data_IF_221474537019
#
_entry.id   IF_221474537019
#
_cell.length_a   1.000
_cell.length_b   1.000
_cell.length_c   1.000
_cell.angle_alpha   90.00
_cell.angle_beta   90.00
_cell.angle_gamma   90.00
#
_symmetry.space_group_name_H-M   'P 1'
#
loop_
_entity.id
_entity.type
_entity.pdbx_description
1 polymer ?
#
# COMPACT_ATOMS: atom_id res chain seq x y z
N UNK A 1 29.15 64.86 -11.76
CA UNK A 1 27.90 64.26 -11.67
C UNK A 1 27.73 62.91 -12.63
N UNK A 2 27.67 61.63 -11.88
CA UNK A 2 27.39 60.88 -12.45
C UNK A 2 26.10 60.01 -12.89
N UNK A 3 25.29 60.53 -13.61
CA UNK A 3 24.01 59.93 -14.26
C UNK A 3 24.09 58.21 -13.66
N UNK A 4 23.23 57.51 -12.50
CA UNK A 4 22.88 56.51 -12.64
C UNK A 4 21.36 56.05 -13.48
N UNK A 5 22.22 55.32 -14.60
CA UNK A 5 21.07 54.73 -15.31
C UNK A 5 19.61 53.64 -14.82
N UNK A 6 19.17 54.05 -14.05
CA UNK A 6 18.21 53.16 -13.49
C UNK A 6 17.42 52.43 -15.01
N UNK A 7 18.37 51.02 -14.73
CA UNK A 7 17.62 49.97 -15.83
C UNK A 7 16.08 49.87 -14.99
N UNK A 8 15.10 50.28 -16.19
CA UNK A 8 13.68 49.80 -16.08
C UNK A 8 13.46 48.14 -15.27
N UNK A 9 12.93 47.74 -14.36
CA UNK A 9 12.81 46.67 -14.06
C UNK A 9 11.59 46.46 -14.70
N UNK A 10 11.35 45.73 -15.63
CA UNK A 10 9.74 45.20 -16.30
C UNK A 10 9.00 44.51 -15.21
N UNK A 11 8.09 44.96 -15.20
CA UNK A 11 7.06 43.94 -13.68
C UNK A 11 5.98 43.57 -15.04
N UNK A 12 5.78 41.96 -14.47
CA UNK A 12 4.80 41.23 -15.12
C UNK A 12 3.64 41.83 -15.18
N UNK A 13 2.77 41.29 -16.58
CA UNK A 13 1.62 41.97 -16.78
C UNK A 13 0.56 40.51 -15.88
N UNK A 14 -0.27 41.10 -15.54
CA UNK A 14 -1.39 40.61 -15.09
C UNK A 14 -1.54 38.99 -15.77
N UNK A 15 -1.93 39.06 -17.07
CA UNK A 15 -2.61 38.24 -18.06
C UNK A 15 -1.60 37.12 -18.24
N UNK A 16 0.31 37.57 -18.00
CA UNK A 16 1.38 36.78 -17.84
C UNK A 16 0.99 35.90 -16.84
N UNK A 17 0.72 36.33 -15.90
CA UNK A 17 0.77 35.51 -14.64
C UNK A 17 -0.76 34.34 -14.56
N UNK A 18 -1.81 35.24 -15.02
CA UNK A 18 -2.90 34.47 -15.12
C UNK A 18 -2.76 33.21 -16.34
N UNK A 19 -2.43 33.13 -17.33
CA UNK A 19 -2.01 31.88 -18.58
C UNK A 19 -0.92 31.17 -17.57
N UNK A 20 0.34 31.39 -16.85
CA UNK A 20 0.80 30.99 -16.04
C UNK A 20 0.44 29.77 -15.19
N UNK A 21 -0.52 30.41 -14.18
CA UNK A 21 -1.09 29.79 -13.36
C UNK A 21 -2.41 28.57 -13.96
N UNK A 22 -2.90 29.11 -15.04
CA UNK A 22 -4.26 28.09 -16.30
C UNK A 22 -3.35 27.00 -16.34
N UNK A 23 -2.00 26.89 -17.25
CA UNK A 23 -1.53 25.70 -17.51
C UNK A 23 -0.83 24.90 -16.56
N UNK A 24 -0.22 25.45 -14.94
CA UNK A 24 0.23 24.77 -13.48
C UNK A 24 -1.27 24.06 -13.52
N UNK A 25 -2.36 24.98 -13.55
CA UNK A 25 -3.44 23.94 -13.02
C UNK A 25 -3.82 22.74 -13.71
N UNK A 26 -4.01 23.40 -14.87
CA UNK A 26 -4.43 21.75 -15.85
C UNK A 26 -3.27 20.81 -15.47
N UNK A 27 -1.85 21.03 -15.61
CA UNK A 27 -0.98 20.04 -15.80
C UNK A 27 -0.84 19.26 -14.39
N UNK A 28 -1.18 20.21 -13.33
CA UNK A 28 -1.22 19.60 -12.04
C UNK A 28 -2.65 18.85 -11.85
N UNK A 29 -3.47 19.10 -12.46
CA UNK A 29 -4.89 18.00 -12.50
C UNK A 29 -4.93 16.24 -12.85
N UNK A 30 -3.79 16.37 -13.83
CA UNK A 30 -3.47 15.40 -14.35
C UNK A 30 -2.40 14.84 -13.88
N UNK A 31 -1.59 15.14 -13.18
CA UNK A 31 -0.48 14.63 -12.64
C UNK A 31 -0.66 14.29 -11.04
N UNK A 32 -1.56 14.86 -10.33
CA UNK A 32 -1.77 14.75 -9.16
C UNK A 32 -2.53 12.92 -9.07
N UNK A 33 -3.45 12.06 -9.56
CA UNK A 33 -3.67 11.44 -9.76
C UNK A 33 -3.12 9.95 -9.75
N UNK A 34 -1.76 10.20 -10.57
CA UNK A 34 -0.47 9.40 -10.82
C UNK A 34 0.44 9.09 -10.17
N UNK A 35 0.51 10.39 -9.61
CA UNK A 35 1.82 10.36 -8.21
C UNK A 35 1.05 9.77 -6.71
N UNK A 36 -0.09 10.37 -6.80
CA UNK A 36 -0.95 8.73 -5.51
C UNK A 36 -0.67 7.72 -5.58
N UNK A 37 -0.96 7.31 -7.16
CA UNK A 37 -0.87 5.76 -7.05
C UNK A 37 0.92 5.08 -6.99
N UNK A 38 1.48 6.16 -8.00
CA UNK A 38 3.41 5.89 -8.03
C UNK A 38 3.25 5.93 -6.20
N UNK A 39 2.89 6.72 -5.47
CA UNK A 39 3.34 6.38 -4.32
C UNK A 39 2.86 5.54 -3.02
N UNK A 40 1.26 5.14 -3.59
CA UNK A 40 0.73 4.16 -2.76
C UNK A 40 1.71 2.70 -3.50
N UNK A 41 2.09 2.30 -4.55
CA UNK A 41 2.53 1.12 -4.97
C UNK A 41 4.11 1.46 -3.99
N UNK A 42 4.73 2.32 -3.96
CA UNK A 42 6.28 2.12 -3.16
C UNK A 42 5.89 2.15 -1.43
N UNK A 43 4.91 2.17 -1.09
CA UNK A 43 4.14 2.05 0.44
C UNK A 43 3.91 0.66 0.34
N UNK A 44 3.07 0.30 -0.90
CA UNK A 44 2.87 -1.48 -0.74
C UNK A 44 4.10 -2.45 -0.97
N UNK A 45 4.73 -1.71 -1.83
CA UNK A 45 6.26 -2.64 -1.62
C UNK A 45 6.83 -2.86 -0.57
N UNK A 46 6.90 -1.93 0.30
CA UNK A 46 7.42 -2.16 1.76
C UNK A 46 6.52 -3.33 2.63
N UNK A 47 5.26 -3.05 2.51
CA UNK A 47 3.98 -4.03 3.07
C UNK A 47 4.32 -5.55 2.57
N UNK A 48 4.96 -5.70 1.47
CA UNK A 48 5.04 -6.58 0.84
C UNK A 48 6.03 -7.33 1.24
N UNK A 49 7.19 -6.89 1.23
CA UNK A 49 8.41 -7.46 2.06
C UNK A 49 8.74 -7.75 3.36
N UNK A 50 7.70 -6.79 4.29
CA UNK A 50 7.45 -6.90 5.59
C UNK A 50 6.50 -8.50 5.21
N UNK A 51 5.49 -8.49 4.16
CA UNK A 51 4.65 -9.54 4.74
C UNK A 51 5.17 -11.06 4.11
N UNK A 52 6.39 -11.33 3.52
CA UNK A 52 7.42 -12.11 3.25
C UNK A 52 8.51 -12.66 4.40
N UNK A 53 8.85 -11.25 5.27
CA UNK A 53 9.62 -11.92 5.75
C UNK A 53 8.29 -12.66 7.50
N UNK A 54 7.33 -11.91 7.65
CA UNK A 54 6.57 -12.71 8.76
C UNK A 54 6.15 -14.25 8.14
N UNK A 55 5.66 -14.08 6.96
CA UNK A 55 5.47 -15.29 6.26
C UNK A 55 6.76 -16.23 6.80
N UNK A 56 7.89 -16.22 6.16
CA UNK A 56 9.05 -17.26 6.71
C UNK A 56 9.04 -17.52 8.28
N UNK A 57 9.16 -16.14 8.68
CA UNK A 57 9.15 -16.37 10.45
C UNK A 57 8.21 -17.65 11.21
N UNK A 58 6.64 -17.49 10.71
CA UNK A 58 5.99 -18.28 10.78
C UNK A 58 6.17 -19.25 10.20
N UNK A 59 6.45 -19.76 8.83
CA UNK A 59 7.39 -20.93 8.57
C UNK A 59 8.04 -21.99 8.99
N UNK A 60 9.60 -20.90 9.50
CA UNK A 60 10.67 -21.65 10.36
C UNK A 60 9.54 -21.99 12.08
N UNK A 61 9.00 -20.81 12.30
CA UNK A 61 8.33 -21.47 14.00
C UNK A 61 7.85 -23.32 13.26
N UNK A 62 6.53 -22.98 12.64
CA UNK A 62 5.81 -24.16 12.34
C UNK A 62 6.68 -25.19 12.24
N UNK A 63 7.89 -25.17 11.39
CA UNK A 63 8.84 -26.57 11.33
C UNK A 63 9.42 -26.95 12.56
N UNK A 64 9.61 -26.14 13.36
CA UNK A 64 10.21 -26.36 14.79
C UNK A 64 9.28 -26.63 15.94
N UNK A 65 8.12 -26.54 15.95
CA UNK A 65 7.12 -26.69 16.70
C UNK A 65 5.80 -27.88 16.36
N UNK A 66 5.63 -27.77 15.40
CA UNK A 66 4.83 -28.40 14.56
C UNK A 66 3.36 -27.87 14.49
N UNK A 67 3.08 -26.62 15.07
CA UNK A 67 1.75 -25.72 15.30
C UNK A 67 2.63 -24.44 14.97
N UNK A 68 1.32 -23.48 14.92
CA UNK A 68 1.42 -22.51 14.35
C UNK A 68 1.58 -20.82 15.70
N UNK A 69 1.99 -19.78 15.76
CA UNK A 69 2.48 -18.98 16.44
C UNK A 69 1.55 -18.61 17.17
N UNK A 70 0.97 -19.24 18.52
CA UNK A 70 -0.13 -18.00 19.33
C UNK A 70 -0.45 -16.81 18.86
N UNK A 71 0.63 -15.93 19.08
CA UNK A 71 1.31 -14.38 19.49
C UNK A 71 2.62 -14.37 18.30
N UNK A 72 2.36 -12.91 17.51
CA UNK A 72 3.93 -12.59 16.67
C UNK A 72 5.03 -12.31 17.41
N UNK A 73 4.73 -12.44 18.97
CA UNK A 73 5.87 -12.12 19.92
C UNK A 73 6.68 -13.28 19.98
N UNK A 74 6.57 -14.50 19.43
CA UNK A 74 7.16 -15.91 19.82
C UNK A 74 8.10 -15.74 18.40
N UNK A 75 8.00 -14.95 17.74
CA UNK A 75 8.95 -15.59 16.25
C UNK A 75 10.03 -14.53 16.36
N UNK A 76 10.82 -15.18 15.73
CA UNK A 76 12.33 -15.05 15.79
C UNK A 76 12.99 -13.81 14.93
N UNK A 77 11.59 -12.97 14.47
CA UNK A 77 11.70 -11.59 14.21
C UNK A 77 11.44 -10.72 14.64
N UNK A 78 11.88 -9.33 15.05
CA UNK A 78 11.39 -8.37 15.79
C UNK A 78 10.65 -7.69 14.93
N UNK A 79 9.39 -7.69 15.27
CA UNK A 79 7.54 -7.49 15.11
C UNK A 79 7.67 -6.33 15.75
N UNK A 80 8.20 -5.37 15.93
CA UNK A 80 8.32 -4.09 17.01
C UNK A 80 7.65 -3.27 16.17
N UNK A 81 7.45 -3.53 14.81
CA UNK A 81 6.65 -2.22 14.07
C UNK A 81 5.83 -2.48 12.83
N UNK A 82 4.61 -2.59 12.78
CA UNK A 82 4.07 -2.21 11.42
C UNK A 82 4.93 -1.13 10.29
N UNK A 83 4.80 -1.64 9.17
CA UNK A 83 5.05 -0.77 8.48
C UNK A 83 4.19 0.69 8.36
N UNK A 84 5.41 1.52 8.15
CA UNK A 84 4.50 3.07 8.27
C UNK A 84 3.49 2.60 7.23
N UNK A 85 2.12 3.55 7.67
CA UNK A 85 0.75 3.78 6.86
C UNK A 85 -0.35 2.60 7.07
N UNK A 86 0.32 0.96 7.70
CA UNK A 86 -0.87 0.07 7.63
C UNK A 86 -0.81 -0.63 9.10
N UNK A 87 -1.76 -1.13 9.31
CA UNK A 87 -2.10 -1.72 10.55
C UNK A 87 -2.10 -3.11 10.57
N UNK A 88 -1.74 -3.72 11.67
CA UNK A 88 -1.32 -5.27 11.25
C UNK A 88 -2.10 -5.93 12.37
N UNK A 89 -2.96 -7.27 11.39
CA UNK A 89 -3.59 -8.11 12.39
C UNK A 89 -3.35 -9.49 12.18
N UNK A 90 -3.17 -10.17 13.49
CA UNK A 90 -2.86 -11.40 13.39
C UNK A 90 -3.81 -12.42 14.09
N UNK A 91 -5.06 -12.15 13.72
CA UNK A 91 -6.37 -12.52 14.53
C UNK A 91 -6.13 -14.08 13.98
N UNK A 92 -5.90 -14.85 12.68
CA UNK A 92 -5.98 -16.18 12.19
C UNK A 92 -4.27 -16.47 12.27
N UNK A 93 -3.42 -15.70 12.79
CA UNK A 93 -2.13 -16.53 12.86
C UNK A 93 -2.13 -18.18 13.58
N UNK A 94 -2.69 -18.11 14.60
CA UNK A 94 -2.51 -19.62 15.03
C UNK A 94 -2.96 -20.44 14.66
N UNK A 95 -4.14 -20.19 13.96
CA UNK A 95 -5.29 -21.23 13.80
C UNK A 95 -4.71 -21.47 12.15
N UNK A 96 -4.16 -20.62 11.35
CA UNK A 96 -4.23 -20.60 9.57
C UNK A 96 -3.02 -20.48 9.17
N UNK A 97 -1.85 -19.79 10.15
CA UNK A 97 -0.50 -18.79 10.01
C UNK A 97 -0.99 -17.57 9.04
N UNK A 98 -2.25 -17.18 8.98
CA UNK A 98 -2.67 -15.95 8.10
C UNK A 98 -2.41 -14.81 9.34
N UNK A 99 -1.90 -13.79 8.48
CA UNK A 99 -1.91 -12.47 8.47
C UNK A 99 -2.32 -11.97 7.64
N UNK A 100 -2.92 -10.07 8.39
CA UNK A 100 -3.39 -9.27 7.16
C UNK A 100 -2.48 -8.19 7.54
N UNK A 101 -2.09 -7.13 6.23
CA UNK A 101 -1.82 -5.50 7.04
C UNK A 101 -2.81 -4.50 6.13
N UNK A 102 -3.99 -3.75 6.84
CA UNK A 102 -4.53 -3.48 6.63
C UNK A 102 -3.81 -1.80 5.85
N UNK A 103 -4.34 -1.47 4.89
CA UNK A 103 -4.00 0.33 4.84
C UNK A 103 -5.82 0.69 4.89
N UNK A 104 -5.32 2.34 5.75
CA UNK A 104 -6.34 3.21 6.20
C UNK A 104 -6.10 4.32 5.82
N UNK A 105 -6.94 5.27 6.10
CA UNK A 105 -6.73 6.85 5.89
C UNK A 105 -6.30 6.98 5.11
N UNK A 106 -6.04 6.37 3.84
CA UNK A 106 -5.79 6.77 2.43
C UNK A 106 -6.22 7.31 1.04
N UNK A 107 -5.85 7.64 0.07
CA UNK A 107 -6.67 7.36 -1.20
C UNK A 107 -7.30 6.05 -1.16
N UNK A 108 -6.66 5.16 -1.19
CA UNK A 108 -6.52 3.68 -1.37
C UNK A 108 -6.79 2.82 -0.05
N UNK A 109 -7.88 2.33 0.29
CA UNK A 109 -8.32 1.04 1.13
C UNK A 109 -8.25 0.06 0.85
N UNK A 110 -7.39 -1.17 1.27
CA UNK A 110 -6.93 -1.81 1.15
C UNK A 110 -6.65 -2.97 1.93
N UNK A 111 -6.55 -4.19 2.05
CA UNK A 111 -5.83 -5.22 3.15
C UNK A 111 -4.48 -5.77 1.90
N UNK A 112 -3.45 -6.65 2.63
CA UNK A 112 -2.59 -7.12 2.05
C UNK A 112 -2.35 -8.46 3.24
N UNK A 113 -3.06 -9.40 2.47
CA UNK A 113 -3.13 -10.59 3.38
C UNK A 113 -2.52 -11.82 2.95
N UNK A 114 -1.50 -12.60 3.48
CA UNK A 114 -0.49 -13.25 3.66
C UNK A 114 -0.83 -14.83 4.41
N UNK A 115 -0.27 -15.45 3.88
CA UNK A 115 -0.86 -17.52 4.51
C UNK A 115 0.55 -17.87 4.14
N UNK A 116 0.90 -18.62 5.57
CA UNK A 116 2.46 -19.46 5.52
C UNK A 116 2.06 -20.74 4.51
N UNK A 117 3.16 -21.09 3.95
CA UNK A 117 3.20 -22.04 3.17
C UNK A 117 2.66 -23.13 3.38
N UNK A 118 2.51 -23.62 4.85
CA UNK A 118 2.07 -24.59 5.29
C UNK A 118 0.28 -24.81 5.70
N UNK A 119 -0.03 -23.63 5.57
CA UNK A 119 -1.74 -23.04 5.73
C UNK A 119 -2.65 -24.04 5.37
N UNK A 120 -3.17 -24.51 6.09
CA UNK A 120 -4.64 -25.33 5.62
C UNK A 120 -5.65 -25.11 4.92
N UNK A 121 -6.08 -23.46 4.59
CA UNK A 121 -6.88 -23.46 4.14
C UNK A 121 -6.45 -22.80 2.96
N UNK A 122 -5.38 -22.02 2.11
CA UNK A 122 -5.01 -21.39 1.13
C UNK A 122 -3.26 -21.08 1.17
N UNK A 123 -2.45 -22.45 1.06
CA UNK A 123 -0.92 -22.53 0.82
C UNK A 123 -0.42 -21.35 0.14
N UNK A 124 0.76 -20.78 1.10
CA UNK A 124 1.42 -20.31 0.30
C UNK A 124 0.55 -18.79 -0.56
N UNK A 125 -0.20 -18.16 -0.21
CA UNK A 125 -0.71 -17.39 -0.96
C UNK A 125 -0.57 -15.80 -0.32
N UNK A 126 -0.32 -14.93 -1.45
CA UNK A 126 -0.23 -13.59 -0.81
C UNK A 126 -1.64 -13.21 -1.98
N UNK A 127 -2.25 -12.12 -1.20
CA UNK A 127 -2.67 -11.02 -1.99
C UNK A 127 -3.69 -10.12 -1.57
N UNK A 128 -3.65 -9.06 -2.46
CA UNK A 128 -4.58 -7.62 -2.24
C UNK A 128 -6.40 -7.83 -2.12
N UNK A 129 -6.21 -7.36 -1.45
CA UNK A 129 -8.07 -7.66 -0.86
C UNK A 129 -8.60 -6.01 -0.80
N UNK A 130 -10.03 -5.88 -1.23
CA UNK A 130 -10.33 -4.69 -1.17
C UNK A 130 -11.87 -4.99 -0.84
N UNK A 131 -12.77 -3.92 0.06
CA UNK A 131 -14.21 -4.03 0.32
C UNK A 131 -14.56 -4.02 -1.17
N UNK A 132 -15.57 -4.86 -1.43
CA UNK A 132 -17.06 -4.55 -2.66
C UNK A 132 -17.36 -2.73 -3.09
N UNK A 133 -17.58 -2.69 -1.47
CA UNK A 133 -17.85 -1.19 -1.83
C UNK A 133 -17.27 0.11 -1.97
N UNK A 134 -16.17 -0.44 -2.00
CA UNK A 134 -15.02 0.44 -2.11
C UNK A 134 -14.49 0.15 -3.83
N UNK A 135 -15.08 1.36 -4.56
CA UNK A 135 -14.02 1.25 -6.24
C UNK A 135 -12.99 1.21 -6.44
N UNK A 136 -12.30 2.72 -5.34
CA UNK A 136 -10.71 2.69 -5.85
C UNK A 136 -9.72 1.75 -5.24
N UNK A 137 -9.95 0.81 -4.12
CA UNK A 137 -9.55 -0.34 -3.12
C UNK A 137 -9.44 -1.11 -4.29
N UNK A 138 -10.55 -1.70 -5.13
CA UNK A 138 -10.98 -2.59 -5.65
C UNK A 138 -9.70 -2.05 -7.40
N UNK A 139 -9.61 -1.16 -7.74
CA UNK A 139 -9.13 -0.82 -8.97
C UNK A 139 -7.73 -0.88 -8.79
N UNK A 140 -7.28 -0.02 -7.36
CA UNK A 140 -6.05 -0.48 -7.21
C UNK A 140 -5.63 -1.86 -6.75
N UNK A 141 -6.30 -3.10 -6.51
CA UNK A 141 -5.85 -4.14 -6.28
C UNK A 141 -6.10 -5.05 -7.47
N UNK A 142 -6.48 -4.54 -8.97
CA UNK A 142 -6.47 -5.33 -10.03
C UNK A 142 -5.44 -4.76 -10.44
N UNK A 143 -4.49 -3.81 -10.06
CA UNK A 143 -3.42 -3.86 -10.45
C UNK A 143 -2.48 -5.28 -10.78
N UNK A 144 -2.57 -6.21 -10.50
CA UNK A 144 -1.92 -7.29 -9.90
C UNK A 144 -2.31 -8.83 -10.68
N UNK A 145 -3.77 -8.42 -11.37
CA UNK A 145 -4.31 -9.15 -11.94
C UNK A 145 -6.16 -9.01 -11.62
N UNK A 146 -6.34 -10.53 -12.41
CA UNK A 146 -8.22 -9.92 -11.96
C UNK A 146 -8.70 -10.20 -10.51
N UNK A 147 -9.96 -9.50 -10.63
CA UNK A 147 -10.83 -9.68 -9.25
C UNK A 147 -11.54 -10.47 -9.32
N UNK A 148 -11.24 -11.37 -8.13
CA UNK A 148 -12.24 -12.65 -7.81
C UNK A 148 -13.43 -12.18 -6.16
N UNK A 149 -14.07 -11.74 -6.43
CA UNK A 149 -15.34 -11.83 -5.71
C UNK A 149 -15.56 -13.06 -4.90
N UNK A 150 -15.14 -13.06 -3.52
CA UNK A 150 -14.90 -13.85 -2.27
C UNK A 150 -16.49 -13.79 -1.80
N UNK A 151 -17.86 -13.92 -2.25
CA UNK A 151 -19.13 -14.23 -1.42
C UNK A 151 -19.39 -13.21 0.39
N UNK A 152 -17.98 -13.07 0.55
CA UNK A 152 -17.72 -12.22 1.39
C UNK A 152 -17.75 -10.47 1.90
N UNK A 153 -18.18 -10.15 0.79
CA UNK A 153 -18.19 -9.00 0.52
C UNK A 153 -16.91 -8.04 0.39
N UNK A 154 -15.68 -8.94 0.06
CA UNK A 154 -14.11 -8.77 -0.51
C UNK A 154 -14.25 -9.40 -1.77
N UNK A 155 -13.54 -8.27 -2.36
CA UNK A 155 -12.62 -8.52 -3.74
C UNK A 155 -11.12 -8.92 -3.25
N UNK A 156 -10.70 -10.08 -4.12
CA UNK A 156 -9.16 -10.49 -3.82
C UNK A 156 -8.47 -10.56 -5.11
N UNK A 157 -7.33 -10.14 -5.36
CA UNK A 157 -6.17 -10.43 -6.19
C UNK A 157 -5.04 -10.78 -5.64
N UNK A 158 -4.65 -12.31 -6.58
CA UNK A 158 -3.49 -12.74 -6.25
C UNK A 158 -2.05 -11.83 -6.46
N UNK A 159 -1.35 -12.03 -5.87
CA UNK A 159 -0.32 -10.59 -5.65
C UNK A 159 1.25 -12.48 -6.52
N UNK A 160 1.47 -12.18 -7.44
CA UNK A 160 2.07 -13.28 -7.94
C UNK A 160 3.87 -12.53 -7.36
#
# INVERSE_FOLDING_TARGET
MKNANLSRLGGFTLIELLVVVLIIGILAAMALPNYQRATELSRVGAALAFSRSVRDAVDRYYMAHGRFPATPEVLDIGLTNCPKYFYCQFTYLASDGKFELFRRNGPFDYAITSRSAVSPSLPNTLYCAAQTDNPKGVEFCQQWGDASPSGDGWVRVLIQ
#
